data_IF_817265253436
#
_entry.id   IF_817265253436
#
_cell.length_a   1.000
_cell.length_b   1.000
_cell.length_c   1.000
_cell.angle_alpha   90.00
_cell.angle_beta   90.00
_cell.angle_gamma   90.00
#
_symmetry.space_group_name_H-M   'P 1'
#
loop_
_entity.id
_entity.type
_entity.pdbx_description
1 polymer ?
#
# COMPACT_ATOMS: atom_id res chain seq x y z
N UNK A 1 10.03 -9.45 -28.79
CA UNK A 1 10.58 -10.40 -27.94
C UNK A 1 10.28 -9.87 -26.45
N UNK A 2 9.76 -10.33 -25.52
CA UNK A 2 9.42 -9.87 -24.37
C UNK A 2 9.95 -10.48 -23.59
N UNK A 3 10.47 -9.79 -23.14
CA UNK A 3 11.79 -10.14 -21.81
C UNK A 3 10.53 -9.67 -20.49
N UNK A 4 11.21 -11.10 -20.23
CA UNK A 4 10.32 -11.76 -18.88
C UNK A 4 11.04 -10.73 -17.67
N UNK A 5 10.34 -10.47 -16.67
CA UNK A 5 11.16 -10.04 -15.46
C UNK A 5 12.47 -10.63 -15.03
N UNK A 6 13.28 -10.00 -14.53
CA UNK A 6 14.56 -10.01 -14.12
C UNK A 6 14.79 -11.17 -12.70
N UNK A 7 14.50 -12.19 -13.17
CA UNK A 7 14.65 -13.68 -11.96
C UNK A 7 13.44 -13.57 -10.81
N UNK A 8 13.28 -14.89 -10.46
CA UNK A 8 12.00 -14.50 -9.19
C UNK A 8 13.25 -14.40 -7.88
N UNK A 9 12.69 -13.79 -6.95
CA UNK A 9 13.89 -13.68 -5.75
C UNK A 9 13.44 -14.88 -5.02
N UNK A 10 14.11 -15.46 -4.53
CA UNK A 10 14.16 -16.66 -3.18
C UNK A 10 14.12 -15.97 -1.98
N UNK A 11 12.53 -15.98 -1.40
CA UNK A 11 12.29 -15.84 -0.33
C UNK A 11 11.15 -16.72 0.73
N UNK A 12 11.39 -16.68 1.75
CA UNK A 12 11.11 -17.01 3.06
C UNK A 12 9.18 -17.01 3.26
N UNK A 13 8.77 -17.41 2.37
CA UNK A 13 7.07 -16.36 3.38
C UNK A 13 6.26 -17.29 4.04
N UNK A 14 5.54 -16.40 5.22
CA UNK A 14 4.72 -17.18 5.95
C UNK A 14 3.28 -16.24 5.57
N UNK A 15 2.37 -16.88 6.32
CA UNK A 15 1.23 -16.55 5.85
C UNK A 15 1.22 -15.67 7.18
N UNK A 16 0.10 -14.75 7.45
CA UNK A 16 -0.13 -14.10 8.10
C UNK A 16 -1.86 -13.63 8.57
N UNK A 17 -2.14 -15.02 9.15
CA UNK A 17 -3.82 -15.28 9.40
C UNK A 17 -4.68 -14.64 10.72
N UNK A 18 -5.10 -13.13 10.99
CA UNK A 18 -5.68 -12.96 11.91
C UNK A 18 -6.48 -13.85 12.65
N UNK A 19 -6.74 -13.98 13.98
CA UNK A 19 -7.97 -15.53 14.64
C UNK A 19 -9.07 -15.08 13.99
N UNK A 20 -9.68 -15.88 13.32
CA UNK A 20 -11.26 -16.12 12.79
C UNK A 20 -11.17 -15.10 11.70
N UNK A 21 -10.22 -14.72 10.64
CA UNK A 21 -10.10 -14.05 9.67
C UNK A 21 -10.81 -15.64 8.36
N UNK A 22 -11.80 -15.11 7.81
CA UNK A 22 -12.07 -15.27 6.19
C UNK A 22 -11.10 -14.95 5.46
N UNK A 23 -10.62 -13.81 5.29
CA UNK A 23 -9.56 -13.56 4.02
C UNK A 23 -8.76 -12.53 4.89
N UNK A 24 -7.96 -11.95 4.87
CA UNK A 24 -6.63 -11.42 5.19
C UNK A 24 -5.79 -10.52 3.82
N UNK A 25 -5.26 -8.73 4.31
CA UNK A 25 -4.77 -8.66 3.71
C UNK A 25 -3.45 -7.55 4.26
N UNK A 26 -2.45 -7.80 4.32
CA UNK A 26 -1.46 -7.17 4.94
C UNK A 26 -0.72 -5.77 3.97
N UNK A 27 -1.35 -4.54 4.58
CA UNK A 27 -0.90 -3.52 3.59
C UNK A 27 0.50 -2.74 4.18
N UNK A 28 0.90 -2.48 5.36
CA UNK A 28 2.06 -1.80 6.00
C UNK A 28 3.06 -2.70 6.79
N UNK A 29 3.95 -2.73 6.93
CA UNK A 29 5.00 -2.78 7.93
C UNK A 29 6.01 -1.94 8.32
N UNK A 30 6.41 -1.64 9.34
CA UNK A 30 7.77 -1.24 9.85
C UNK A 30 8.74 -1.96 10.16
N UNK A 31 9.75 -1.02 10.35
CA UNK A 31 11.38 -1.38 10.43
C UNK A 31 11.56 -2.49 11.52
N UNK A 32 10.30 -2.07 12.80
CA UNK A 32 10.43 -3.01 14.25
C UNK A 32 9.58 -4.44 13.23
N UNK A 33 9.53 -4.32 12.21
CA UNK A 33 8.47 -5.98 12.08
C UNK A 33 6.78 -6.06 12.29
N UNK A 34 6.47 -4.83 12.48
CA UNK A 34 4.93 -4.43 13.15
C UNK A 34 4.51 -4.75 11.61
N UNK A 35 3.09 -5.24 11.82
CA UNK A 35 2.38 -5.81 10.56
C UNK A 35 1.29 -4.89 10.34
N UNK A 36 0.54 -3.95 9.40
CA UNK A 36 -0.74 -3.36 9.59
C UNK A 36 -1.71 -3.81 8.32
N UNK A 37 -3.21 -4.22 8.36
CA UNK A 37 -3.83 -4.60 7.12
C UNK A 37 -5.44 -4.66 7.67
N UNK A 38 -6.29 -5.56 7.10
CA UNK A 38 -7.24 -5.97 7.27
C UNK A 38 -7.59 -7.49 7.21
N UNK A 39 -8.36 -7.30 7.98
CA UNK A 39 -9.38 -9.18 7.43
C UNK A 39 -10.91 -9.08 7.61
N UNK A 40 -11.01 -9.75 6.96
CA UNK A 40 -12.53 -10.34 6.73
C UNK A 40 -13.14 -11.56 7.90
N UNK A 41 -13.74 -11.33 8.48
CA UNK A 41 -14.47 -11.93 9.86
C UNK A 41 -15.54 -12.95 9.42
N UNK A 42 -15.68 -14.44 10.11
CA UNK A 42 -16.92 -14.99 9.90
C UNK A 42 -18.20 -14.40 9.22
N UNK A 43 -18.59 -13.25 10.09
CA UNK A 43 -19.68 -12.08 10.12
C UNK A 43 -19.68 -11.25 9.06
N UNK A 44 -18.86 -11.83 7.76
CA UNK A 44 -18.15 -11.01 6.90
C UNK A 44 -18.52 -9.21 7.22
N UNK A 45 -17.86 -8.71 8.69
CA UNK A 45 -17.55 -7.58 8.51
C UNK A 45 -15.95 -7.39 8.84
N UNK A 46 -15.62 -6.39 8.03
CA UNK A 46 -14.05 -6.02 7.68
C UNK A 46 -13.64 -5.19 8.72
N UNK A 47 -11.96 -5.63 9.13
CA UNK A 47 -11.85 -5.04 10.48
C UNK A 47 -10.03 -4.35 10.24
N UNK A 48 -9.50 -3.93 10.57
CA UNK A 48 -8.07 -3.25 10.62
C UNK A 48 -7.36 -4.04 11.70
N UNK A 49 -6.26 -4.59 11.33
CA UNK A 49 -5.62 -5.83 12.41
C UNK A 49 -3.77 -5.00 12.57
N UNK A 50 -3.68 -5.02 13.70
CA UNK A 50 -1.96 -4.43 13.75
C UNK A 50 -1.25 -6.16 14.43
N UNK A 51 -0.31 -6.38 14.27
CA UNK A 51 0.67 -7.63 14.05
C UNK A 51 1.72 -7.12 14.43
N UNK A 52 1.92 -7.44 16.34
CA UNK A 52 3.18 -7.21 16.82
C UNK A 52 3.57 -7.89 17.90
N UNK A 53 4.52 -8.05 17.83
CA UNK A 53 5.30 -9.58 18.44
C UNK A 53 4.80 -10.90 18.43
N UNK A 54 3.61 -11.15 17.41
CA UNK A 54 3.11 -12.23 17.10
C UNK A 54 1.63 -11.91 17.84
N UNK A 55 1.41 -10.78 18.62
CA UNK A 55 0.28 -10.72 18.84
C UNK A 55 -0.73 -9.67 17.95
N UNK A 56 -2.01 -10.30 17.72
CA UNK A 56 -2.70 -9.32 16.93
C UNK A 56 -3.68 -8.41 17.70
N UNK A 57 -3.91 -7.61 17.09
CA UNK A 57 -4.85 -6.32 17.71
C UNK A 57 -5.76 -6.12 17.09
N UNK A 58 -7.26 -6.02 16.95
CA UNK A 58 -8.39 -5.39 16.09
C UNK A 58 -8.03 -3.97 16.55
N UNK A 59 -8.24 -3.45 15.23
CA UNK A 59 -8.35 -2.05 14.80
C UNK A 59 -9.43 -1.96 14.62
N UNK A 60 -10.60 -1.31 14.92
CA UNK A 60 -11.74 -0.82 14.86
C UNK A 60 -12.12 1.10 14.52
N UNK A 61 -12.44 1.58 13.83
CA UNK A 61 -12.95 3.22 13.74
C UNK A 61 -14.29 3.61 14.40
N UNK A 62 -14.14 4.03 15.50
CA UNK A 62 -16.24 3.75 16.67
C UNK A 62 -16.71 4.21 15.41
N UNK A 63 -18.02 3.72 15.67
CA UNK A 63 -18.75 3.51 14.48
C UNK A 63 -18.49 3.92 12.86
N UNK A 64 -17.45 3.06 12.57
CA UNK A 64 -17.40 3.24 11.23
C UNK A 64 -17.87 1.64 10.64
N UNK A 65 -18.21 1.62 9.14
CA UNK A 65 -19.15 0.32 8.74
C UNK A 65 -17.54 -0.52 7.93
N UNK A 66 -16.47 0.22 7.79
CA UNK A 66 -15.37 -0.51 7.28
C UNK A 66 -14.05 0.77 7.93
N UNK A 67 -12.95 -0.39 7.92
CA UNK A 67 -11.62 0.45 7.94
C UNK A 67 -10.32 -0.07 7.14
N UNK A 68 -9.70 0.54 6.63
CA UNK A 68 -8.34 -0.11 5.84
C UNK A 68 -7.34 0.59 6.66
N UNK A 69 -6.38 -0.28 7.83
CA UNK A 69 -5.37 0.52 8.25
C UNK A 69 -4.20 -0.31 7.12
N UNK A 70 -3.73 1.04 6.79
CA UNK A 70 -2.85 1.12 5.15
C UNK A 70 -0.99 1.09 5.72
N UNK A 71 -0.76 1.71 6.96
CA UNK A 71 0.90 2.32 6.61
C UNK A 71 0.83 2.14 8.21
N UNK A 72 1.92 1.97 8.66
CA UNK A 72 2.54 2.25 10.10
C UNK A 72 4.08 2.19 10.33
N UNK A 73 3.74 3.79 11.30
CA UNK A 73 5.13 4.32 11.20
C UNK A 73 6.09 3.78 12.70
N UNK A 74 6.90 4.73 13.08
CA UNK A 74 8.04 4.14 13.69
C UNK A 74 7.86 3.84 15.65
N UNK A 75 6.79 4.64 15.64
CA UNK A 75 6.24 4.49 16.90
C UNK A 75 5.45 3.93 16.89
N UNK A 76 4.70 3.20 16.09
CA UNK A 76 3.36 2.56 16.07
C UNK A 76 2.03 3.16 15.75
N UNK A 77 2.19 4.22 15.36
CA UNK A 77 1.27 5.54 14.42
C UNK A 77 0.61 4.68 13.59
N UNK A 78 -0.70 4.51 12.74
CA UNK A 78 -1.24 3.65 12.34
C UNK A 78 -2.16 4.90 11.13
N UNK A 79 -1.84 4.48 9.97
CA UNK A 79 -2.57 5.87 9.03
C UNK A 79 -3.19 4.56 8.41
N UNK A 80 -5.11 5.36 7.69
CA UNK A 80 -5.34 4.17 6.59
C UNK A 80 -6.98 4.78 6.12
N UNK A 81 -7.99 3.90 5.97
CA UNK A 81 -8.96 4.82 5.57
C UNK A 81 -10.39 4.21 6.45
N UNK A 82 -11.65 5.04 6.56
CA UNK A 82 -12.36 4.61 7.24
C UNK A 82 -13.82 4.42 6.30
N UNK A 83 -15.14 4.05 6.27
CA UNK A 83 -16.58 4.88 5.81
C UNK A 83 -17.31 4.68 6.79
N UNK A 84 -18.19 5.46 7.22
CA UNK A 84 -19.00 5.72 8.16
C UNK A 84 -20.94 5.23 7.52
N UNK A 85 -21.73 4.61 8.06
CA UNK A 85 -22.98 4.62 8.01
C UNK A 85 -23.26 6.24 6.76
N UNK A 86 -24.14 6.06 5.78
CA UNK A 86 -24.70 6.95 4.62
C UNK A 86 -23.37 7.53 3.80
N UNK A 87 -22.35 7.06 4.29
CA UNK A 87 -21.57 8.01 3.13
C UNK A 87 -21.17 7.14 1.73
N UNK A 88 -20.98 7.96 0.67
CA UNK A 88 -21.20 7.41 -0.86
C UNK A 88 -20.33 6.48 -1.31
N UNK A 89 -20.72 5.28 -1.96
CA UNK A 89 -19.81 4.29 -2.25
C UNK A 89 -18.19 4.32 -2.26
N UNK A 90 -17.89 5.32 -3.10
CA UNK A 90 -16.59 6.06 -3.16
C UNK A 90 -15.97 6.54 -1.79
N UNK A 91 -16.45 7.19 -1.17
CA UNK A 91 -16.16 8.13 -0.08
C UNK A 91 -14.88 7.06 0.57
N UNK A 92 -14.31 8.18 1.35
CA UNK A 92 -13.07 8.07 1.73
C UNK A 92 -12.44 8.44 3.31
N UNK A 93 -12.32 8.25 4.06
CA UNK A 93 -12.24 9.53 5.43
C UNK A 93 -10.69 9.11 5.81
N UNK A 94 -9.72 9.88 5.60
CA UNK A 94 -8.58 9.58 6.55
C UNK A 94 -8.02 9.20 7.63
N UNK A 95 -8.06 8.38 8.18
CA UNK A 95 -7.45 8.34 10.10
C UNK A 95 -6.00 8.11 10.13
N UNK A 96 -5.53 8.67 11.39
CA UNK A 96 -4.05 8.53 12.35
C UNK A 96 -4.57 8.47 13.38
N UNK A 97 -3.91 6.61 13.65
CA UNK A 97 -4.32 5.65 15.05
C UNK A 97 -2.99 6.36 15.65
N UNK A 98 -2.90 6.85 17.01
CA UNK A 98 -1.67 7.41 17.73
C UNK A 98 -1.47 5.68 18.56
N UNK A 99 -0.21 6.00 19.15
CA UNK A 99 0.19 4.54 19.51
C UNK A 99 -0.27 4.06 20.76
N UNK A 100 -1.15 4.75 21.69
CA UNK A 100 -2.20 4.85 22.83
C UNK A 100 -3.29 4.63 22.00
N UNK A 101 -3.56 4.27 21.16
CA UNK A 101 -5.11 3.98 20.52
C UNK A 101 -5.41 5.04 20.31
N UNK A 102 -5.11 6.18 20.59
CA UNK A 102 -6.80 7.53 19.70
C UNK A 102 -6.36 7.56 18.57
N UNK A 103 -7.81 7.86 17.62
CA UNK A 103 -7.98 8.35 16.77
C UNK A 103 -8.31 9.68 16.19
N UNK A 104 -7.64 10.03 15.25
CA UNK A 104 -7.33 11.27 14.78
C UNK A 104 -8.07 11.49 13.14
N UNK A 105 -8.95 12.56 12.52
CA UNK A 105 -8.96 12.43 11.34
C UNK A 105 -7.52 13.02 10.33
N UNK A 106 -7.60 12.49 9.32
CA UNK A 106 -6.25 12.98 8.46
C UNK A 106 -7.09 13.64 7.33
N UNK A 107 -7.02 14.81 6.94
CA UNK A 107 -7.56 15.73 5.66
C UNK A 107 -7.09 16.54 5.10
N UNK A 108 -7.48 15.90 4.13
CA UNK A 108 -6.48 17.34 2.56
C UNK A 108 -7.54 18.43 2.62
N UNK A 109 -6.87 20.18 2.59
CA UNK A 109 -7.48 20.84 2.59
C UNK A 109 -8.36 21.28 1.59
N UNK A 110 -9.83 21.01 1.80
CA UNK A 110 -10.48 21.62 0.50
C UNK A 110 -11.16 20.12 -0.07
N UNK A 111 -10.65 19.07 0.54
CA UNK A 111 -11.02 18.34 -0.53
C UNK A 111 -12.01 17.30 0.73
N UNK A 112 -13.26 16.06 -0.35
CA UNK A 112 -13.89 15.50 0.71
C UNK A 112 -13.66 14.58 1.08
N UNK A 113 -12.85 13.52 0.44
CA UNK A 113 -12.28 12.71 0.81
C UNK A 113 -10.84 12.30 0.52
N UNK A 114 -10.33 11.32 1.33
CA UNK A 114 -8.65 10.79 1.68
C UNK A 114 -8.44 9.74 1.38
N UNK A 115 -7.30 8.74 0.46
CA UNK A 115 -7.01 7.77 1.41
C UNK A 115 -5.61 8.00 1.82
N UNK A 116 -5.35 8.15 3.56
CA UNK A 116 -4.48 8.53 3.91
C UNK A 116 -3.44 6.72 3.85
N UNK A 117 -2.01 7.07 3.00
CA UNK A 117 -1.79 5.15 2.64
C UNK A 117 -0.62 5.43 3.47
N UNK A 118 0.34 6.27 3.32
CA UNK A 118 1.77 5.45 4.55
C UNK A 118 2.21 7.02 5.30
N UNK A 119 3.11 6.47 6.61
CA UNK A 119 3.02 7.58 7.30
C UNK A 119 4.81 7.42 8.00
N UNK A 120 5.71 8.63 7.73
CA UNK A 120 7.01 9.07 7.76
C UNK A 120 7.50 9.35 9.06
N UNK A 121 8.49 8.80 9.35
CA UNK A 121 9.19 8.68 10.71
C UNK A 121 8.84 10.49 11.31
N UNK A 122 9.28 11.35 10.69
CA UNK A 122 8.57 13.00 10.84
C UNK A 122 7.11 13.21 11.41
N UNK A 123 6.11 12.04 10.90
CA UNK A 123 4.58 12.61 10.97
C UNK A 123 3.94 13.06 9.90
N UNK A 124 4.89 13.15 8.76
CA UNK A 124 4.26 13.16 6.97
C UNK A 124 3.56 12.26 6.81
N UNK A 125 2.30 12.56 6.30
CA UNK A 125 1.43 11.03 5.68
C UNK A 125 1.90 11.00 3.94
N UNK A 126 1.60 10.26 3.15
CA UNK A 126 1.14 10.48 2.02
C UNK A 126 0.14 9.15 1.52
N UNK A 127 -0.71 9.90 0.37
CA UNK A 127 -2.08 9.27 -0.55
C UNK A 127 -1.97 9.83 -0.69
N UNK A 128 -3.81 10.17 -1.48
CA UNK A 128 -4.24 10.43 -2.06
C UNK A 128 -5.72 11.59 -1.86
N UNK A 129 -5.49 12.37 -1.99
CA UNK A 129 -7.51 12.91 -2.14
C UNK A 129 -8.26 12.94 -3.53
N UNK A 130 -9.88 12.73 -3.33
CA UNK A 130 -10.65 12.39 -4.29
C UNK A 130 -11.90 13.08 -3.77
N UNK A 131 -12.51 13.67 -4.76
CA UNK A 131 -13.73 14.35 -4.45
C UNK A 131 -15.17 13.56 -4.77
N UNK A 132 -14.88 13.40 -6.13
CA UNK A 132 -16.59 12.86 -7.16
C UNK A 132 -16.07 11.66 -8.04
N UNK A 133 -14.53 11.18 -8.02
CA UNK A 133 -14.21 9.89 -8.54
C UNK A 133 -13.03 9.41 -8.08
N UNK A 134 -12.71 8.30 -8.55
CA UNK A 134 -10.77 7.76 -8.28
C UNK A 134 -9.74 7.99 -9.56
N UNK A 135 -10.58 8.98 -10.28
CA UNK A 135 -10.00 9.25 -11.58
C UNK A 135 -9.58 10.82 -11.82
N UNK A 136 -10.20 11.55 -12.58
CA UNK A 136 -10.24 12.88 -12.72
C UNK A 136 -9.63 13.89 -11.32
N UNK A 137 -10.26 13.52 -10.38
CA UNK A 137 -10.20 13.86 -9.41
C UNK A 137 -9.27 13.45 -8.20
N UNK A 138 -8.87 12.54 -8.41
CA UNK A 138 -8.02 11.65 -7.96
C UNK A 138 -6.54 12.52 -7.82
N UNK A 139 -5.70 12.98 -6.93
CA UNK A 139 -4.05 13.05 -7.12
C UNK A 139 -4.07 12.83 -5.81
N UNK A 140 -2.15 12.65 -6.00
CA UNK A 140 -1.56 11.94 -4.81
C UNK A 140 -0.87 13.41 -4.30
N UNK A 141 -0.79 12.70 -2.50
CA UNK A 141 -1.08 14.33 -1.85
C UNK A 141 -0.01 13.61 -0.84
N UNK A 142 0.30 14.88 -0.04
CA UNK A 142 1.43 14.98 1.12
C UNK A 142 1.18 15.44 1.83
N UNK A 143 1.27 15.42 3.60
CA UNK A 143 0.16 16.18 4.65
C UNK A 143 1.11 16.33 5.63
N UNK A 144 1.54 17.14 6.17
CA UNK A 144 2.45 17.09 6.96
C UNK A 144 2.37 18.33 7.78
N UNK A 145 3.46 18.80 8.91
CA UNK A 145 3.32 19.94 10.15
C UNK A 145 3.37 21.10 9.31
N UNK A 146 4.40 21.29 8.38
CA UNK A 146 4.28 22.73 7.01
C UNK A 146 3.12 22.28 5.93
N UNK A 147 2.45 21.49 6.66
CA UNK A 147 0.93 22.08 5.33
C UNK A 147 1.00 20.98 4.50
N UNK A 148 0.08 21.33 3.24
CA UNK A 148 -0.77 19.99 2.56
C UNK A 148 -0.10 20.40 0.90
N UNK A 149 0.22 19.18 0.21
CA UNK A 149 0.46 19.26 -1.34
C UNK A 149 0.45 18.62 -1.78
N UNK A 150 -0.24 18.76 -3.40
CA UNK A 150 -0.19 17.76 -4.64
C UNK A 150 0.74 17.68 -5.49
N UNK A 151 0.17 16.58 -6.00
CA UNK A 151 0.93 16.62 -7.74
C UNK A 151 0.40 17.10 -8.88
N UNK A 152 0.57 17.28 -9.91
CA UNK A 152 -0.49 17.75 -10.82
C UNK A 152 -0.94 16.29 -11.51
N UNK A 153 0.11 15.06 -11.27
CA UNK A 153 -1.36 14.28 -12.34
C UNK A 153 -2.35 13.52 -11.40
N UNK A 154 -2.91 13.53 -12.56
CA UNK A 154 -4.79 12.96 -12.43
C UNK A 154 -4.17 11.72 -12.35
N UNK A 155 -5.39 11.34 -11.75
CA UNK A 155 -5.64 9.61 -11.65
C UNK A 155 -4.31 8.61 -10.51
N UNK A 156 -4.02 9.66 -10.14
CA UNK A 156 -2.90 9.42 -8.99
C UNK A 156 -2.65 8.89 -7.81
N UNK A 157 -2.04 7.62 -7.46
CA UNK A 157 -2.60 7.76 -5.69
C UNK A 157 -0.43 7.69 -5.21
N UNK A 158 -0.41 8.68 -4.27
CA UNK A 158 0.81 8.37 -3.63
C UNK A 158 1.31 7.75 -2.81
N UNK A 159 1.88 6.15 -3.33
CA UNK A 159 1.85 5.62 -1.95
C UNK A 159 3.10 5.24 -0.89
N UNK A 160 4.27 5.77 -1.55
CA UNK A 160 5.76 5.33 -0.79
C UNK A 160 5.95 7.13 -0.95
N UNK A 161 7.05 6.70 0.54
CA UNK A 161 7.87 8.00 0.34
C UNK A 161 9.37 7.49 1.20
N UNK A 162 10.62 8.13 1.06
CA UNK A 162 11.82 7.85 1.55
C UNK A 162 11.71 8.72 3.08
N UNK A 163 12.12 8.71 3.96
CA UNK A 163 12.24 9.10 5.21
C UNK A 163 12.78 10.91 5.01
N UNK A 164 13.41 10.87 3.72
CA UNK A 164 14.00 12.01 3.46
C UNK A 164 13.10 13.43 2.81
N UNK A 165 12.18 12.49 2.19
CA UNK A 165 10.73 12.83 0.82
C UNK A 165 11.78 13.36 0.02
N UNK A 166 12.63 12.44 -0.50
CA UNK A 166 13.81 12.45 -1.92
C UNK A 166 12.83 12.23 -2.72
N UNK A 167 12.51 10.64 -2.50
CA UNK A 167 11.69 9.89 -3.49
C UNK A 167 10.34 9.49 -2.82
N UNK A 168 9.26 9.90 -3.97
CA UNK A 168 8.36 9.69 -3.85
C UNK A 168 7.44 8.52 -4.88
N UNK A 169 6.50 7.63 -4.38
CA UNK A 169 6.62 6.93 -5.57
C UNK A 169 4.81 6.57 -5.64
N UNK A 170 4.29 5.80 -6.61
CA UNK A 170 2.75 5.94 -6.81
C UNK A 170 2.84 4.79 -8.30
N UNK A 171 1.13 5.02 -7.94
CA UNK A 171 1.08 4.98 -9.88
C UNK A 171 0.01 5.80 -10.13
N UNK A 172 -0.18 5.64 -11.36
CA UNK A 172 -1.39 6.75 -12.39
C UNK A 172 -1.93 5.98 -13.35
N UNK A 173 -3.34 6.56 -13.60
CA UNK A 173 -3.39 6.23 -14.89
C UNK A 173 -3.34 6.93 -15.86
N UNK A 174 -2.55 6.70 -16.45
CA UNK A 174 -2.02 7.70 -18.34
C UNK A 174 -3.31 6.94 -19.30
N UNK A 175 -4.04 8.19 -19.58
CA UNK A 175 -4.96 8.41 -20.38
C UNK A 175 -4.66 8.44 -21.77
N UNK A 176 -3.35 8.34 -22.15
CA UNK A 176 -3.22 8.20 -23.34
C UNK A 176 -2.81 6.93 -24.10
N UNK A 177 -2.35 6.12 -23.46
CA UNK A 177 -2.12 4.92 -23.13
C UNK A 177 -3.18 3.80 -22.75
N UNK A 178 -4.33 3.69 -21.87
CA UNK A 178 -4.73 3.28 -21.72
C UNK A 178 -4.21 2.45 -20.03
N UNK A 179 -3.34 2.93 -19.53
CA UNK A 179 -2.57 1.95 -18.64
C UNK A 179 -2.40 2.77 -17.41
N UNK A 180 -2.33 1.89 -16.19
CA UNK A 180 -2.22 1.97 -15.04
C UNK A 180 -0.30 1.87 -15.01
N UNK A 181 0.42 2.87 -14.72
CA UNK A 181 1.64 2.57 -14.61
C UNK A 181 2.55 3.20 -13.51
N UNK A 182 3.32 2.64 -12.88
CA UNK A 182 4.06 3.30 -11.89
C UNK A 182 4.90 4.76 -11.90
N UNK A 183 5.04 5.31 -11.17
CA UNK A 183 5.62 6.55 -11.12
C UNK A 183 6.81 6.92 -10.17
N UNK A 184 7.62 7.59 -10.22
CA UNK A 184 8.71 7.99 -9.71
C UNK A 184 8.50 9.30 -9.16
N UNK A 185 8.67 9.91 -8.18
CA UNK A 185 9.03 11.73 -8.37
C UNK A 185 10.30 11.84 -7.73
N UNK A 186 11.59 12.37 -8.41
CA UNK A 186 13.07 12.73 -7.42
C UNK A 186 13.50 14.02 -7.92
N UNK A 187 13.25 14.49 -6.78
CA UNK A 187 13.85 16.11 -6.28
C UNK A 187 12.78 16.83 -7.51
N UNK A 188 11.10 16.82 -7.49
CA UNK A 188 10.41 17.22 -8.38
C UNK A 188 10.27 16.68 -9.77
N UNK A 189 10.86 15.99 -9.87
CA UNK A 189 10.91 15.35 -11.80
C UNK A 189 9.96 13.77 -11.35
N UNK A 190 8.74 14.08 -12.10
CA UNK A 190 8.16 12.79 -12.45
C UNK A 190 8.52 12.03 -13.31
N UNK A 191 8.57 10.53 -13.14
CA UNK A 191 9.45 9.78 -14.08
C UNK A 191 8.17 8.58 -13.82
N UNK A 192 7.57 8.05 -15.58
CA UNK A 192 6.53 7.17 -14.92
C UNK A 192 7.69 5.75 -15.28
N UNK A 193 7.26 4.46 -15.22
CA UNK A 193 7.73 3.30 -15.52
C UNK A 193 6.53 1.98 -15.35
N UNK A 194 7.33 1.49 -16.41
CA UNK A 194 6.12 -0.09 -16.46
C UNK A 194 7.26 -1.33 -16.25
N UNK A 195 6.78 -2.45 -15.36
CA UNK A 195 7.71 -3.22 -15.60
C UNK A 195 7.63 -4.07 -16.90
N UNK A 196 8.94 -4.59 -17.62
CA UNK A 196 8.87 -5.26 -18.81
C UNK A 196 7.67 -6.02 -19.01
N UNK A 197 7.36 -5.92 -20.12
CA UNK A 197 6.21 -7.05 -20.60
C UNK A 197 4.55 -7.02 -19.82
N UNK A 198 4.22 -5.92 -19.08
CA UNK A 198 3.24 -5.42 -18.27
C UNK A 198 2.23 -5.09 -19.13
N UNK A 199 1.14 -4.99 -18.74
CA UNK A 199 -0.11 -4.28 -19.18
C UNK A 199 -0.68 -3.33 -18.22
N UNK A 200 0.02 -3.48 -16.86
CA UNK A 200 -0.12 -2.67 -15.53
C UNK A 200 1.15 -2.75 -14.43
N UNK A 201 1.22 -1.44 -14.18
CA UNK A 201 2.73 -1.39 -13.48
C UNK A 201 2.16 -0.49 -12.14
N UNK A 202 1.83 -0.92 -11.20
CA UNK A 202 0.96 0.35 -9.36
C UNK A 202 2.44 -0.23 -8.45
N UNK A 203 3.33 0.83 -8.42
CA UNK A 203 4.15 0.95 -6.81
C UNK A 203 2.95 1.32 -6.31
N UNK A 204 3.41 0.21 -4.78
CA UNK A 204 2.80 0.77 -3.48
C UNK A 204 3.76 1.21 -2.26
N UNK A 205 4.63 0.50 -2.48
CA UNK A 205 5.68 1.20 -1.44
C UNK A 205 7.46 1.23 -1.90
N UNK A 206 7.92 2.00 -0.76
CA UNK A 206 9.27 2.30 -1.19
C UNK A 206 10.31 2.25 0.35
N UNK A 207 11.12 1.40 0.35
CA UNK A 207 12.10 2.04 1.85
C UNK A 207 13.35 2.53 1.22
N UNK A 208 13.58 3.44 2.60
CA UNK A 208 14.78 4.20 2.58
C UNK A 208 15.96 4.14 1.91
N UNK A 209 16.40 3.09 0.65
CA UNK A 209 17.21 2.07 0.63
C UNK A 209 17.18 2.78 -1.01
N UNK A 210 15.37 3.30 -1.36
CA UNK A 210 15.03 3.40 -2.58
C UNK A 210 14.39 1.59 -3.39
N UNK A 211 14.65 0.90 -2.74
CA UNK A 211 13.94 -0.11 -3.63
C UNK A 211 12.18 0.13 -3.38
N UNK A 212 11.64 -0.81 -4.31
CA UNK A 212 10.14 -0.22 -4.80
C UNK A 212 9.37 -1.65 -4.91
N UNK A 213 8.28 -1.42 -3.99
CA UNK A 213 7.78 -3.29 -4.70
C UNK A 213 5.98 -2.54 -4.82
N UNK A 214 5.51 -3.51 -5.16
CA UNK A 214 4.37 -3.13 -5.97
C UNK A 214 4.04 -3.99 -6.73
N UNK A 215 2.96 -4.40 -7.13
CA UNK A 215 2.00 -4.88 -8.58
C UNK A 215 1.68 -4.93 -10.09
N UNK A 216 2.10 -5.91 -10.51
CA UNK A 216 2.30 -5.69 -12.26
C UNK A 216 1.33 -6.66 -12.78
N UNK A 217 0.55 -6.69 -14.07
CA UNK A 217 -0.04 -7.41 -14.64
C UNK A 217 0.54 -7.58 -15.66
N UNK A 218 0.61 -9.19 -16.42
CA UNK A 218 1.11 -9.68 -17.35
C UNK A 218 -0.03 -10.34 -18.23
N UNK A 219 -0.85 -10.64 -18.96
CA UNK A 219 -2.07 -10.74 -19.07
C UNK A 219 -3.59 -10.97 -17.73
N UNK A 220 -3.69 -12.07 -17.78
CA UNK A 220 -4.40 -12.17 -16.70
C UNK A 220 -4.04 -12.27 -15.72
N UNK A 221 -2.60 -12.73 -14.96
CA UNK A 221 -1.54 -13.26 -14.49
C UNK A 221 -1.27 -11.76 -13.16
N UNK A 222 -1.55 -11.86 -12.29
CA UNK A 222 -1.06 -10.96 -11.07
C UNK A 222 0.07 -11.20 -10.69
N UNK A 223 1.16 -10.61 -10.02
CA UNK A 223 2.37 -10.38 -9.68
C UNK A 223 2.85 -9.68 -8.78
N UNK A 224 3.71 -9.50 -7.72
CA UNK A 224 4.12 -8.88 -6.79
C UNK A 224 5.69 -8.25 -7.96
N UNK A 225 6.29 -7.04 -7.41
CA UNK A 225 7.55 -6.51 -8.31
C UNK A 225 8.25 -6.26 -7.16
N UNK A 226 9.76 -6.34 -7.01
CA UNK A 226 10.35 -5.55 -6.12
C UNK A 226 11.33 -4.81 -7.63
N UNK A 227 11.83 -3.57 -7.05
CA UNK A 227 12.16 -2.43 -8.37
C UNK A 227 13.81 -2.07 -7.55
N UNK A 228 14.64 -2.07 -7.83
CA UNK A 228 16.37 -1.88 -7.26
C UNK A 228 17.34 -1.18 -8.35
N UNK A 229 17.19 0.32 -8.48
CA UNK A 229 17.84 1.02 -9.56
C UNK A 229 16.95 0.27 -10.77
N UNK A 230 17.53 0.07 -11.75
CA UNK A 230 16.61 -0.03 -12.91
C UNK A 230 16.17 -1.66 -13.10
N UNK A 231 16.48 -2.40 -11.96
CA UNK A 231 15.91 -3.86 -12.53
C UNK A 231 15.09 -4.30 -11.23
N UNK A 232 14.46 -5.40 -11.75
CA UNK A 232 13.24 -5.78 -11.40
C UNK A 232 13.23 -7.20 -11.16
N UNK A 233 12.59 -7.78 -9.77
CA UNK A 233 12.50 -8.87 -9.81
C UNK A 233 11.08 -9.68 -9.45
N UNK A 234 10.62 -10.68 -9.87
CA UNK A 234 9.41 -10.84 -9.93
C UNK A 234 9.09 -11.39 -7.76
N UNK A 235 8.41 -11.04 -6.94
CA UNK A 235 7.32 -11.42 -5.81
C UNK A 235 6.60 -12.24 -6.59
N UNK A 236 6.51 -13.46 -5.51
CA UNK A 236 5.98 -14.56 -6.16
C UNK A 236 5.07 -15.55 -4.73
N UNK A 237 4.51 -15.62 -4.33
CA UNK A 237 4.03 -16.39 -3.47
C UNK A 237 4.04 -17.81 -4.05
N UNK A 238 4.38 -18.98 -3.62
CA UNK A 238 4.23 -20.35 -3.96
C UNK A 238 3.27 -20.92 -4.18
N UNK A 239 2.70 -21.28 -5.60
CA UNK A 239 1.06 -21.56 -5.57
C UNK A 239 0.13 -21.04 -6.04
N UNK A 240 0.88 -19.37 -5.80
CA UNK A 240 -0.52 -18.78 -5.90
C UNK A 240 -0.59 -18.46 -8.06
N UNK A 241 -2.05 -17.81 -7.79
CA UNK A 241 -2.67 -17.72 -8.88
C UNK A 241 -2.34 -16.30 -8.45
N UNK A 242 -2.37 -15.55 -7.94
CA UNK A 242 -2.25 -14.18 -7.89
C UNK A 242 -0.86 -13.71 -6.31
N UNK A 243 -0.28 -12.65 -6.52
CA UNK A 243 0.38 -12.04 -5.48
C UNK A 243 0.63 -10.94 -5.78
N UNK A 244 0.63 -10.06 -4.99
CA UNK A 244 0.14 -8.41 -4.33
C UNK A 244 1.43 -8.41 -3.50
N UNK A 245 2.46 -7.23 -3.94
CA UNK A 245 3.18 -6.77 -2.70
C UNK A 245 2.76 -5.15 -2.45
N UNK A 246 2.54 -4.86 -1.10
CA UNK A 246 1.89 -3.57 -0.44
C UNK A 246 2.81 -2.62 0.21
N UNK A 247 3.46 -3.46 0.60
CA UNK A 247 4.35 -2.70 1.89
C UNK A 247 6.15 -3.06 2.00
N UNK A 248 6.79 -2.09 2.22
CA UNK A 248 8.20 -2.85 2.19
C UNK A 248 9.18 -1.89 3.27
N UNK A 249 9.36 -2.56 4.57
CA UNK A 249 10.02 -1.89 5.55
C UNK A 249 11.80 -1.70 4.96
N UNK A 250 12.60 -1.22 5.82
CA UNK A 250 13.98 -1.43 5.77
C UNK A 250 14.71 -2.02 5.81
N UNK A 251 14.14 -3.14 6.15
CA UNK A 251 14.90 -4.95 6.41
C UNK A 251 14.89 -5.27 5.13
N UNK A 252 14.18 -5.09 4.00
CA UNK A 252 13.73 -5.49 2.52
C UNK A 252 12.48 -6.53 3.42
N UNK A 253 11.83 -6.56 4.24
CA UNK A 253 10.63 -7.50 4.33
C UNK A 253 9.54 -6.95 3.89
N UNK A 254 8.83 -7.64 2.92
CA UNK A 254 8.18 -7.35 2.07
C UNK A 254 6.83 -8.04 2.52
N UNK A 255 5.48 -7.49 2.58
CA UNK A 255 3.97 -7.66 3.18
C UNK A 255 3.06 -7.60 1.91
N UNK A 256 2.13 -8.49 2.37
CA UNK A 256 1.02 -8.21 0.83
C UNK A 256 0.17 -9.37 1.06
N UNK A 257 -0.39 -9.50 -0.43
CA UNK A 257 -1.86 -10.74 -0.37
C UNK A 257 -1.55 -11.71 -1.24
N UNK A 258 -2.09 -12.96 -1.40
CA UNK A 258 -2.04 -13.47 -1.99
C UNK A 258 -3.27 -14.80 -2.19
N UNK A 259 -3.52 -14.93 -3.74
CA UNK A 259 -4.84 -16.02 -3.79
C UNK A 259 -4.55 -17.65 -4.68
N UNK A 260 -5.04 -18.41 -4.51
CA UNK A 260 -5.00 -19.62 -5.00
C UNK A 260 -6.27 -19.78 -5.87
N UNK A 261 -6.79 -19.04 -6.41
CA UNK A 261 -8.08 -19.21 -7.23
C UNK A 261 -9.39 -17.99 -6.66
N UNK A 262 -9.72 -16.69 -7.09
CA UNK A 262 -10.38 -16.34 -6.81
C UNK A 262 -10.34 -15.81 -5.25
N UNK A 263 -11.63 -15.17 -4.28
CA UNK A 263 -11.67 -15.20 -3.16
C UNK A 263 -11.81 -16.50 -2.17
N UNK A 264 -11.03 -16.22 -1.10
CA UNK A 264 -10.38 -15.58 -0.50
C UNK A 264 -8.65 -15.10 -0.80
N UNK A 265 -8.26 -14.13 -0.34
CA UNK A 265 -6.84 -13.82 -0.26
C UNK A 265 -6.37 -13.83 1.10
N UNK A 266 -5.10 -14.27 1.02
CA UNK A 266 -4.40 -14.67 2.59
C UNK A 266 -3.43 -13.44 2.33
N UNK A 267 -2.76 -12.69 3.39
CA UNK A 267 -1.70 -11.73 3.50
C UNK A 267 -0.70 -12.92 4.08
N UNK A 268 0.50 -12.24 3.47
CA UNK A 268 1.77 -12.53 3.82
C UNK A 268 3.05 -12.06 4.04
N UNK A 269 3.90 -12.38 4.79
CA UNK A 269 5.08 -11.92 5.06
C UNK A 269 6.15 -12.56 4.14
N UNK A 270 7.11 -11.47 3.46
CA UNK A 270 7.81 -12.39 2.69
C UNK A 270 9.45 -11.86 3.06
N UNK A 271 10.56 -12.44 3.34
CA UNK A 271 11.85 -12.38 3.97
C UNK A 271 13.23 -13.22 2.97
N UNK A 272 14.07 -12.28 2.84
CA UNK A 272 15.39 -12.61 2.12
C UNK A 272 15.58 -13.86 2.95
N UNK A 273 16.17 -15.02 2.16
CA UNK A 273 16.66 -16.13 2.75
C UNK A 273 17.85 -15.83 2.94
N UNK A 274 18.59 -15.64 4.26
CA UNK A 274 20.17 -15.85 4.20
C UNK A 274 20.75 -17.03 3.91
N UNK A 275 22.01 -16.47 3.80
CA UNK A 275 22.47 -17.74 3.11
C UNK A 275 23.52 -18.50 4.12
#
# INVERSE_FOLDING_TARGET
TLVAPVRAQEREYTTIAPPGAQSSTAFGINAQGDVVGTFVDHDSVQHGFLLRHGEFTVIDFPGALRIIARGIGPKGEIVGSYQLPGDPALASRGFMRSNNGQFFNVKFPGSIWEIAQRILPDGTIVGCRHDNDQMQSMRGVTIGSHGASEIDAFASMQNGATPDLRLLVGFWFNMMDNQTQGYMIEHGVFTSFMVPGSTATAAWDINPDGAIVGVYNVGTTVRGFLKTGETYATIYYPGSTATRAFGINAGGDIVGNYGLGGVPTYAFLAREVEE
#
